data_IF_149213783691
#
_entry.id   IF_149213783691
#
_cell.length_a   1.000
_cell.length_b   1.000
_cell.length_c   1.000
_cell.angle_alpha   90.00
_cell.angle_beta   90.00
_cell.angle_gamma   90.00
#
_symmetry.space_group_name_H-M   'P 1'
#
loop_
_entity.id
_entity.type
_entity.pdbx_description
1 polymer ?
#
# COMPACT_ATOMS: atom_id res chain seq x y z
N UNK A 1 7.19 -14.22 -26.06
CA UNK A 1 6.67 -14.98 -24.71
C UNK A 1 6.94 -14.43 -23.92
N UNK A 2 7.03 -12.87 -23.86
CA UNK A 2 8.19 -12.38 -22.46
C UNK A 2 8.06 -11.50 -21.62
N UNK A 3 6.15 -11.30 -21.50
CA UNK A 3 5.10 -10.88 -20.84
C UNK A 3 4.44 -11.23 -19.76
N UNK A 4 4.54 -12.73 -19.67
CA UNK A 4 3.12 -13.67 -19.04
C UNK A 4 3.64 -13.17 -17.61
N UNK A 5 2.46 -12.48 -16.70
CA UNK A 5 2.50 -11.77 -15.22
C UNK A 5 1.96 -13.10 -14.54
N UNK A 6 1.19 -14.38 -15.32
CA UNK A 6 0.68 -15.32 -14.31
C UNK A 6 1.18 -16.40 -14.06
N UNK A 7 2.30 -16.34 -13.48
CA UNK A 7 3.67 -17.18 -13.06
C UNK A 7 4.38 -16.58 -11.97
N UNK A 8 4.92 -17.15 -11.04
CA UNK A 8 5.42 -16.69 -9.99
C UNK A 8 7.02 -16.03 -10.61
N UNK A 9 7.36 -16.12 -11.71
CA UNK A 9 8.66 -15.40 -12.48
C UNK A 9 7.77 -13.73 -12.62
N UNK A 10 6.64 -14.24 -13.24
CA UNK A 10 5.68 -12.69 -13.45
C UNK A 10 5.52 -12.12 -12.18
N UNK A 11 4.92 -12.53 -11.45
CA UNK A 11 5.10 -12.13 -9.99
C UNK A 11 6.39 -11.15 -9.71
N UNK A 12 7.39 -12.23 -9.73
CA UNK A 12 8.62 -11.48 -9.16
C UNK A 12 8.87 -9.99 -10.07
N UNK A 13 8.60 -10.50 -11.18
CA UNK A 13 8.98 -9.27 -12.02
C UNK A 13 8.14 -8.02 -11.73
N UNK A 14 6.69 -8.56 -11.61
CA UNK A 14 6.05 -7.05 -11.44
C UNK A 14 6.00 -6.93 -9.54
N UNK A 15 6.38 -7.38 -9.11
CA UNK A 15 7.23 -6.93 -7.38
C UNK A 15 8.22 -5.89 -7.59
N UNK A 16 9.10 -6.35 -8.12
CA UNK A 16 10.16 -5.40 -8.90
C UNK A 16 9.58 -3.79 -9.79
N UNK A 17 8.73 -4.19 -10.28
CA UNK A 17 8.64 -3.06 -11.32
C UNK A 17 8.00 -2.29 -10.28
N UNK A 18 6.82 -2.56 -9.16
CA UNK A 18 6.25 -1.79 -8.20
C UNK A 18 6.59 -0.51 -7.46
N UNK A 19 7.86 -1.71 -7.02
CA UNK A 19 8.56 -1.63 -6.03
C UNK A 19 9.70 -0.74 -6.44
N UNK A 20 10.23 -0.03 -7.61
CA UNK A 20 10.81 0.62 -8.37
C UNK A 20 10.25 1.69 -8.63
N UNK A 21 9.29 1.71 -9.17
CA UNK A 21 8.26 2.55 -9.41
C UNK A 21 8.07 3.89 -8.34
N UNK A 22 7.87 3.24 -7.70
CA UNK A 22 7.99 4.56 -6.29
C UNK A 22 9.25 4.51 -5.47
N UNK A 23 9.92 3.81 -5.72
CA UNK A 23 11.28 4.34 -4.77
C UNK A 23 11.91 5.47 -5.72
N UNK A 24 11.64 5.47 -7.33
CA UNK A 24 12.50 6.58 -7.95
C UNK A 24 11.22 7.64 -7.85
N UNK A 25 10.14 7.93 -7.02
CA UNK A 25 9.32 9.10 -6.45
C UNK A 25 9.72 9.47 -4.85
N UNK A 26 10.72 8.67 -4.10
CA UNK A 26 10.90 8.65 -2.62
C UNK A 26 9.77 8.22 -2.08
N UNK A 27 9.12 7.03 -2.21
CA UNK A 27 8.53 6.48 -1.27
C UNK A 27 9.11 4.91 -1.09
N UNK A 28 9.37 3.77 0.06
CA UNK A 28 9.30 3.27 0.62
C UNK A 28 7.72 2.40 0.47
N UNK A 29 7.72 1.29 -0.67
CA UNK A 29 6.27 0.49 -0.99
C UNK A 29 7.27 -0.96 -0.79
N UNK A 30 6.75 -2.00 -0.10
CA UNK A 30 6.63 -3.30 0.26
C UNK A 30 6.23 -4.02 -0.70
N UNK A 31 6.32 -5.15 -1.69
CA UNK A 31 5.34 -6.08 -1.90
C UNK A 31 5.44 -7.09 -1.67
N UNK A 32 4.83 -7.93 -1.07
CA UNK A 32 5.04 -9.47 -0.39
C UNK A 32 4.30 -10.38 -1.77
N UNK A 33 5.07 -11.63 -2.10
CA UNK A 33 4.49 -12.74 -2.71
C UNK A 33 4.20 -13.61 -2.41
N UNK A 34 2.65 -14.25 -2.09
CA UNK A 34 2.18 -15.30 -1.15
C UNK A 34 2.10 -16.49 -2.37
N UNK A 35 2.39 -17.27 -2.11
CA UNK A 35 2.43 -18.68 -2.75
C UNK A 35 1.20 -19.32 -2.29
N UNK A 36 -0.09 -19.63 -2.76
CA UNK A 36 -1.11 -20.34 -2.55
C UNK A 36 -1.51 -21.56 -3.44
N UNK A 37 -0.88 -22.69 -2.98
CA UNK A 37 -1.30 -23.80 -3.84
C UNK A 37 -2.90 -23.54 -5.11
N UNK A 38 -2.81 -25.05 -5.14
CA UNK A 38 -3.98 -25.33 -6.04
C UNK A 38 -5.41 -25.12 -5.22
N UNK A 39 -6.24 -24.09 -5.63
CA UNK A 39 -7.55 -23.18 -5.00
C UNK A 39 -8.87 -24.00 -5.63
N UNK A 40 -9.61 -24.54 -5.61
CA UNK A 40 -10.80 -25.50 -6.00
C UNK A 40 -11.49 -24.59 -6.41
N UNK A 41 -12.01 -23.66 -5.93
CA UNK A 41 -12.96 -22.76 -6.58
C UNK A 41 -12.40 -22.05 -7.98
N UNK A 42 -11.02 -21.77 -7.68
CA UNK A 42 -10.44 -21.08 -9.43
C UNK A 42 -9.68 -22.08 -10.51
N UNK A 43 -9.77 -23.32 -9.88
CA UNK A 43 -9.46 -24.20 -10.68
C UNK A 43 -7.71 -24.04 -11.34
N UNK A 44 -6.85 -23.30 -10.21
CA UNK A 44 -5.64 -23.20 -10.58
C UNK A 44 -4.84 -22.66 -9.17
N UNK A 45 -3.46 -22.89 -9.44
CA UNK A 45 -2.83 -22.30 -8.53
C UNK A 45 -2.48 -20.55 -8.56
N UNK A 46 -2.26 -20.13 -7.53
CA UNK A 46 -2.00 -18.54 -7.27
C UNK A 46 -0.84 -17.82 -6.43
N UNK A 47 -0.35 -17.01 -7.37
CA UNK A 47 0.29 -16.24 -7.02
C UNK A 47 0.21 -15.15 -6.42
N UNK A 48 -0.47 -14.53 -5.34
CA UNK A 48 -0.91 -13.21 -4.78
C UNK A 48 0.34 -12.27 -5.10
N UNK A 49 -0.14 -11.22 -5.16
CA UNK A 49 0.53 -9.83 -4.82
C UNK A 49 0.14 -8.95 -4.02
N UNK A 50 1.32 -8.44 -2.76
CA UNK A 50 0.28 -8.07 -1.65
C UNK A 50 1.38 -6.51 -1.14
N UNK A 51 0.26 -5.56 -1.56
CA UNK A 51 1.42 -4.34 -1.38
C UNK A 51 0.58 -3.84 -0.07
N UNK A 52 1.69 -3.02 0.79
CA UNK A 52 1.63 -2.04 2.50
C UNK A 52 0.53 -0.92 2.02
N UNK A 53 0.48 -0.50 0.36
CA UNK A 53 0.01 0.74 -0.11
C UNK A 53 -1.29 0.83 0.28
N UNK A 54 -2.02 2.15 0.91
CA UNK A 54 -3.48 2.30 0.71
C UNK A 54 -4.01 2.84 -0.38
N UNK A 55 -5.37 2.10 -0.84
CA UNK A 55 -6.26 2.62 -1.88
C UNK A 55 -4.92 3.04 -2.92
N UNK A 56 -4.15 2.19 -2.76
CA UNK A 56 -2.91 2.19 -4.30
C UNK A 56 -2.29 3.50 -4.46
N UNK A 57 -2.12 4.21 -2.90
CA UNK A 57 -1.03 5.05 -2.67
C UNK A 57 0.19 4.46 -1.39
N UNK A 58 1.23 4.99 -1.42
CA UNK A 58 1.83 4.65 -0.47
C UNK A 58 2.01 5.52 1.04
N UNK A 59 2.03 5.21 2.02
CA UNK A 59 2.35 5.81 2.94
C UNK A 59 3.64 6.38 3.24
N UNK A 60 3.20 7.90 3.31
CA UNK A 60 4.93 8.46 3.78
C UNK A 60 5.50 7.71 4.78
N UNK A 61 6.32 7.15 4.76
CA UNK A 61 7.53 6.70 5.86
C UNK A 61 7.79 8.35 6.43
N UNK A 62 7.37 8.45 7.35
CA UNK A 62 7.20 9.89 8.31
C UNK A 62 9.22 10.61 7.99
N UNK A 63 8.72 11.43 6.89
CA UNK A 63 9.79 12.33 6.80
C UNK A 63 9.27 12.80 7.97
N UNK A 64 10.01 12.61 9.33
CA UNK A 64 9.99 13.42 10.67
C UNK A 64 9.82 15.34 10.34
N UNK A 65 9.28 15.35 9.41
CA UNK A 65 9.40 16.95 9.11
C UNK A 65 7.76 17.13 8.30
N UNK A 66 7.07 16.76 7.98
CA UNK A 66 5.50 17.52 7.73
C UNK A 66 5.26 17.68 9.00
N UNK A 67 5.21 17.91 9.87
CA UNK A 67 4.12 18.35 11.18
C UNK A 67 2.96 19.26 10.36
N UNK A 68 2.03 18.85 9.81
CA UNK A 68 0.67 19.38 9.09
C UNK A 68 0.05 18.84 10.44
N UNK A 69 -0.25 19.36 11.70
CA UNK A 69 -1.32 19.02 12.57
C UNK A 69 -2.53 18.36 11.81
N UNK A 70 -2.67 17.06 12.22
CA UNK A 70 -4.47 16.42 11.80
C UNK A 70 -5.32 17.78 12.39
N UNK A 71 -6.07 18.57 10.80
CA UNK A 71 -7.03 19.59 11.48
C UNK A 71 -8.28 19.29 12.57
N UNK A 72 -8.66 17.29 12.18
CA UNK A 72 -9.25 17.03 13.17
C UNK A 72 -9.76 17.43 14.21
N UNK A 73 -8.32 17.96 15.58
CA UNK A 73 -8.88 18.15 16.74
C UNK A 73 -9.06 19.61 17.09
N UNK A 74 -9.35 20.35 16.54
CA UNK A 74 -9.46 21.54 16.56
C UNK A 74 -10.98 21.44 16.86
N UNK A 75 -11.92 20.92 16.80
CA UNK A 75 -13.20 20.97 16.90
C UNK A 75 -13.46 20.64 18.33
N UNK A 76 -12.77 19.99 19.53
CA UNK A 76 -13.10 19.05 20.52
C UNK A 76 -12.82 20.44 21.82
N UNK A 77 -12.54 21.39 21.16
CA UNK A 77 -12.09 22.29 22.48
C UNK A 77 -12.88 23.61 22.59
N UNK A 78 -14.26 23.79 22.19
CA UNK A 78 -15.07 24.91 22.99
C UNK A 78 -15.60 24.44 24.10
N UNK A 79 -14.68 24.47 24.94
CA UNK A 79 -15.40 24.97 26.40
C UNK A 79 -16.79 26.15 26.40
N UNK A 80 -17.82 25.68 27.20
CA UNK A 80 -18.96 26.27 27.26
C UNK A 80 -19.11 27.85 27.23
N UNK A 81 -20.03 28.65 27.20
CA UNK A 81 -20.30 29.76 27.01
C UNK A 81 -21.50 30.38 26.65
N UNK A 82 -22.62 30.07 27.07
CA UNK A 82 -24.02 30.56 26.84
C UNK A 82 -24.81 30.97 28.04
N UNK A 83 -24.78 31.43 29.13
CA UNK A 83 -25.65 31.81 30.00
C UNK A 83 -27.06 32.51 29.61
N UNK A 84 -27.90 32.26 29.86
CA UNK A 84 -28.60 32.94 30.59
C UNK A 84 -30.78 32.09 29.84
#
# INVERSE_FOLDING_TARGET
MSNDLCTPEGARRLKQRIEAYWADRGYDVNIELVDAGFMPAMRSARTDVRSNMVNGMPRRQSAANDSTPDRRTANDRMPELRSA
#
